data_IF_359086668768
#
_entry.id   IF_359086668768
#
_cell.length_a   1.000
_cell.length_b   1.000
_cell.length_c   1.000
_cell.angle_alpha   90.00
_cell.angle_beta   90.00
_cell.angle_gamma   90.00
#
_symmetry.space_group_name_H-M   'P 1'
#
loop_
_entity.id
_entity.type
_entity.pdbx_description
1 polymer ?
#
# COMPACT_ATOMS: atom_id res chain seq x y z
N UNK A 1 -11.37 -18.83 83.86
CA UNK A 1 -12.47 -18.54 83.47
C UNK A 1 -12.02 -17.30 82.39
N UNK A 2 -12.83 -17.84 80.98
CA UNK A 2 -13.57 -17.24 79.98
C UNK A 2 -12.05 -16.14 79.12
N UNK A 3 -11.53 -16.63 77.70
CA UNK A 3 -12.17 -16.88 76.47
C UNK A 3 -12.84 -15.92 75.84
N UNK A 4 -11.95 -15.24 74.89
CA UNK A 4 -12.69 -14.58 73.46
C UNK A 4 -11.72 -14.39 72.59
N UNK A 5 -11.94 -15.06 71.38
CA UNK A 5 -11.39 -15.09 70.20
C UNK A 5 -11.51 -13.17 69.14
N UNK A 6 -10.44 -13.10 68.76
CA UNK A 6 -10.54 -11.94 67.44
C UNK A 6 -9.99 -12.53 66.28
N UNK A 7 -10.83 -12.22 65.18
CA UNK A 7 -10.48 -13.12 63.99
C UNK A 7 -9.28 -12.70 62.79
N UNK A 8 -8.62 -13.30 62.73
CA UNK A 8 -7.20 -12.96 61.46
C UNK A 8 -7.80 -13.00 59.97
N UNK A 9 -7.99 -12.20 59.68
CA UNK A 9 -8.12 -11.09 58.25
C UNK A 9 -7.18 -12.34 57.68
N UNK A 10 -7.69 -13.17 56.61
CA UNK A 10 -6.69 -13.56 55.55
C UNK A 10 -7.09 -12.56 54.36
N UNK A 11 -5.50 -11.96 53.97
CA UNK A 11 -5.34 -11.50 52.68
C UNK A 11 -5.14 -11.97 51.77
N UNK A 12 -5.97 -12.41 50.82
CA UNK A 12 -5.23 -13.31 49.29
C UNK A 12 -4.53 -12.51 48.54
N UNK A 13 -2.94 -12.96 48.86
CA UNK A 13 -2.11 -12.42 48.08
C UNK A 13 -2.34 -12.84 46.45
N UNK A 14 -3.19 -11.89 45.40
CA UNK A 14 -3.04 -11.96 43.92
C UNK A 14 -1.54 -12.55 43.94
N UNK A 15 -1.76 -13.72 42.98
CA UNK A 15 -0.28 -14.59 42.22
C UNK A 15 -0.43 -13.75 41.14
N UNK A 16 0.26 -12.28 40.88
CA UNK A 16 0.57 -11.92 39.50
C UNK A 16 1.33 -12.65 38.62
N UNK A 17 0.96 -13.31 37.44
CA UNK A 17 1.54 -14.23 36.68
C UNK A 17 1.59 -13.63 35.53
N UNK A 18 2.92 -12.81 35.50
CA UNK A 18 3.55 -12.18 34.83
C UNK A 18 3.41 -12.90 33.59
N UNK A 19 3.04 -13.12 32.55
CA UNK A 19 3.41 -14.10 31.17
C UNK A 19 4.03 -12.96 30.53
N UNK A 20 5.69 -13.15 30.27
CA UNK A 20 6.40 -12.39 29.64
C UNK A 20 5.93 -13.12 28.11
N UNK A 21 5.48 -12.44 27.37
CA UNK A 21 5.31 -12.82 26.18
C UNK A 21 6.67 -12.17 24.99
N UNK A 22 7.49 -12.97 25.00
CA UNK A 22 8.81 -12.75 24.29
C UNK A 22 8.32 -13.23 22.81
N UNK A 23 7.72 -12.23 22.14
CA UNK A 23 7.27 -12.27 20.95
C UNK A 23 8.61 -11.36 20.02
N UNK A 24 9.63 -12.32 19.82
CA UNK A 24 10.86 -12.34 19.05
C UNK A 24 10.57 -12.14 17.62
N UNK A 25 10.06 -10.99 16.94
CA UNK A 25 9.76 -10.51 15.82
C UNK A 25 11.51 -10.78 15.61
N UNK A 26 12.22 -11.65 14.36
CA UNK A 26 13.44 -10.75 13.84
C UNK A 26 13.64 -9.90 13.45
N UNK A 27 14.61 -9.40 13.89
CA UNK A 27 14.77 -7.96 13.23
C UNK A 27 15.47 -8.10 11.96
N UNK A 28 14.58 -7.70 10.46
CA UNK A 28 15.50 -7.67 9.66
C UNK A 28 16.88 -6.67 9.33
N UNK A 29 18.11 -7.59 9.27
CA UNK A 29 18.72 -6.85 8.77
C UNK A 29 18.97 -5.62 8.12
N UNK A 30 19.43 -4.69 8.70
CA UNK A 30 19.44 -3.30 7.92
C UNK A 30 20.62 -4.07 6.81
N UNK A 31 20.06 -4.61 5.36
CA UNK A 31 20.83 -4.87 3.95
C UNK A 31 21.63 -3.29 3.78
N UNK A 32 22.56 -3.51 3.65
CA UNK A 32 24.00 -3.01 3.28
C UNK A 32 23.11 -1.87 2.53
N UNK A 33 23.20 -0.60 2.53
CA UNK A 33 23.20 0.93 1.79
C UNK A 33 23.95 0.56 0.91
N UNK A 34 24.02 0.02 0.17
CA UNK A 34 24.66 -0.29 -1.26
C UNK A 34 24.40 1.27 -2.12
N UNK A 35 25.26 2.55 -2.30
CA UNK A 35 25.10 3.75 -2.41
C UNK A 35 25.74 3.18 -3.98
N UNK A 36 25.09 2.13 -4.77
CA UNK A 36 25.57 1.84 -6.02
C UNK A 36 24.70 2.77 -7.06
N UNK A 37 24.95 3.30 -8.17
CA UNK A 37 24.28 4.03 -9.00
C UNK A 37 22.95 2.94 -9.22
N UNK A 38 21.62 3.62 -9.11
CA UNK A 38 20.69 2.60 -9.56
C UNK A 38 20.40 3.09 -10.85
N UNK A 39 20.84 2.06 -12.02
CA UNK A 39 20.24 1.97 -13.30
C UNK A 39 19.21 1.58 -13.44
N UNK A 40 18.03 2.65 -13.89
CA UNK A 40 16.76 2.24 -14.13
C UNK A 40 16.24 1.85 -15.23
N UNK A 41 15.58 0.58 -15.48
CA UNK A 41 15.10 0.54 -16.71
C UNK A 41 13.87 1.42 -16.92
N UNK A 42 13.85 2.14 -18.71
CA UNK A 42 13.10 2.73 -18.94
C UNK A 42 11.48 1.94 -19.19
N UNK A 43 10.80 2.02 -18.64
CA UNK A 43 9.53 1.38 -18.84
C UNK A 43 9.10 1.91 -20.63
N UNK A 44 9.14 1.36 -21.19
CA UNK A 44 8.77 1.00 -22.97
C UNK A 44 7.06 0.44 -22.70
N UNK A 45 6.40 1.02 -23.21
CA UNK A 45 5.19 0.73 -23.75
C UNK A 45 5.28 -0.29 -25.44
N UNK A 46 5.83 -1.28 -26.02
CA UNK A 46 6.02 -2.46 -26.66
C UNK A 46 4.91 -3.87 -26.83
N UNK A 47 4.31 -4.16 -25.77
CA UNK A 47 3.63 -5.23 -25.81
C UNK A 47 2.20 -4.98 -24.73
N UNK A 48 1.53 -6.27 -25.18
CA UNK A 48 0.50 -6.61 -24.43
C UNK A 48 0.38 -6.62 -23.11
N UNK A 49 0.17 -5.79 -22.06
CA UNK A 49 -0.49 -6.42 -20.51
C UNK A 49 0.32 -8.03 -20.80
N UNK A 50 1.31 -7.83 -19.53
CA UNK A 50 2.08 -9.09 -19.44
C UNK A 50 1.03 -9.99 -18.20
N UNK A 51 0.74 -11.40 -18.57
CA UNK A 51 0.21 -12.09 -18.06
C UNK A 51 0.97 -13.79 -17.75
N UNK A 52 1.15 -13.82 -16.51
CA UNK A 52 1.82 -15.32 -16.70
C UNK A 52 1.33 -16.23 -17.67
N UNK A 53 1.98 -17.65 -17.90
CA UNK A 53 2.13 -18.39 -18.77
C UNK A 53 0.81 -19.30 -18.43
N UNK A 54 -0.44 -19.32 -19.16
CA UNK A 54 -1.35 -20.37 -18.53
C UNK A 54 -2.47 -19.83 -17.66
N UNK A 55 -2.36 -18.09 -17.14
CA UNK A 55 -3.48 -17.14 -17.55
C UNK A 55 -4.53 -16.82 -18.36
N UNK A 56 -5.73 -16.65 -18.38
CA UNK A 56 -6.50 -15.70 -19.01
C UNK A 56 -5.96 -14.88 -19.89
N UNK A 57 -5.58 -14.02 -20.84
CA UNK A 57 -5.93 -13.00 -21.28
C UNK A 57 -6.64 -11.44 -20.68
N UNK A 58 -7.70 -12.14 -20.32
CA UNK A 58 -8.16 -10.77 -19.45
C UNK A 58 -8.31 -11.24 -17.47
N UNK A 59 -8.40 -10.36 -16.79
CA UNK A 59 -8.04 -10.21 -15.51
C UNK A 59 -9.44 -11.81 -14.99
N UNK A 60 -9.11 -12.50 -13.76
CA UNK A 60 -10.34 -13.06 -13.74
C UNK A 60 -11.15 -12.77 -12.77
N UNK A 61 -10.74 -11.35 -12.28
CA UNK A 61 -11.51 -10.89 -11.63
C UNK A 61 -12.32 -9.73 -11.90
N UNK A 62 -13.12 -9.27 -11.24
CA UNK A 62 -14.11 -8.57 -11.82
C UNK A 62 -13.87 -6.83 -11.56
N UNK A 63 -14.13 -6.01 -11.89
CA UNK A 63 -13.36 -4.95 -12.25
C UNK A 63 -14.01 -4.08 -10.75
N UNK A 64 -13.37 -3.90 -9.84
CA UNK A 64 -14.05 -2.98 -8.81
C UNK A 64 -14.99 -1.68 -9.36
N UNK A 65 -15.78 -2.11 -8.68
CA UNK A 65 -17.43 -0.64 -8.78
C UNK A 65 -16.71 0.84 -7.93
N UNK A 66 -16.90 1.57 -8.10
CA UNK A 66 -17.38 2.75 -7.34
C UNK A 66 -17.87 2.33 -6.40
N UNK A 67 -17.84 2.73 -4.96
CA UNK A 67 -18.74 2.11 -3.76
C UNK A 67 -19.22 4.14 -2.97
N UNK A 68 -20.69 4.62 -3.52
CA UNK A 68 -20.65 5.89 -3.12
C UNK A 68 -20.75 6.31 -1.62
N UNK A 69 -20.85 5.35 -0.89
CA UNK A 69 -21.23 5.23 0.82
C UNK A 69 -20.02 5.82 1.35
N UNK A 70 -18.79 5.49 0.46
CA UNK A 70 -17.66 6.29 0.91
C UNK A 70 -16.94 7.26 0.19
N UNK A 71 -17.66 8.02 -0.22
CA UNK A 71 -17.67 9.45 -0.39
C UNK A 71 -17.25 10.46 1.03
N UNK A 72 -17.12 11.26 1.22
CA UNK A 72 -16.97 12.08 2.29
C UNK A 72 -15.90 11.87 3.10
N UNK A 73 -15.87 10.20 3.31
CA UNK A 73 -15.24 9.47 4.37
C UNK A 73 -13.38 10.09 4.78
N UNK A 74 -13.01 11.23 4.16
CA UNK A 74 -11.96 12.07 3.84
C UNK A 74 -12.03 13.22 4.02
N UNK A 75 -10.74 13.75 4.99
CA UNK A 75 -11.07 15.24 5.20
C UNK A 75 -9.27 15.50 4.25
N UNK A 76 -9.58 17.09 3.65
CA UNK A 76 -8.49 17.46 2.76
C UNK A 76 -7.16 17.59 3.65
N UNK A 77 -6.02 16.47 3.16
CA UNK A 77 -5.02 17.19 3.81
C UNK A 77 -4.96 16.03 5.01
N UNK A 78 -5.77 15.11 5.32
CA UNK A 78 -5.83 14.02 6.19
C UNK A 78 -5.91 12.61 6.33
N UNK A 79 -5.50 11.58 6.73
CA UNK A 79 -5.90 10.47 7.13
C UNK A 79 -7.43 9.64 6.39
N UNK A 80 -7.42 8.80 5.26
CA UNK A 80 -8.80 8.13 4.99
C UNK A 80 -9.26 7.40 6.09
N UNK A 81 -10.31 7.41 6.61
CA UNK A 81 -10.90 6.63 8.10
C UNK A 81 -10.16 6.59 8.83
N UNK A 82 -9.93 7.23 9.82
CA UNK A 82 -8.83 7.07 10.75
C UNK A 82 -9.34 6.29 11.23
N UNK A 83 -8.51 5.31 12.68
CA UNK A 83 -8.63 4.52 13.61
C UNK A 83 -9.27 2.65 12.58
N UNK A 84 -9.88 3.52 11.71
CA UNK A 84 -9.97 1.55 10.94
C UNK A 84 -8.59 1.28 10.52
N UNK A 85 -8.27 -0.13 10.63
CA UNK A 85 -7.12 -0.80 10.19
C UNK A 85 -7.66 -1.27 8.88
N UNK A 86 -6.65 -1.43 8.17
CA UNK A 86 -6.82 -1.96 6.82
C UNK A 86 -6.31 -3.57 6.42
N UNK A 87 -6.69 -4.29 5.62
CA UNK A 87 -6.63 -5.60 5.75
C UNK A 87 -6.39 -6.22 4.41
N UNK A 88 -5.53 -7.34 4.56
CA UNK A 88 -5.36 -8.03 2.84
C UNK A 88 -7.06 -9.14 2.71
N UNK A 89 -7.52 -8.70 1.49
CA UNK A 89 -8.81 -9.90 1.07
C UNK A 89 -8.74 -11.45 2.01
N UNK A 90 -9.62 -11.64 1.72
CA UNK A 90 -10.04 -12.47 3.05
C UNK A 90 -9.51 -14.01 2.30
N UNK A 91 -9.60 -13.88 1.01
CA UNK A 91 -9.34 -14.89 -0.46
C UNK A 91 -7.74 -14.20 -0.83
N UNK A 92 -6.68 -15.06 -0.75
CA UNK A 92 -5.10 -14.81 -1.63
C UNK A 92 -5.59 -14.50 -2.82
N UNK A 93 -5.73 -13.80 -3.92
CA UNK A 93 -5.88 -13.38 -4.95
C UNK A 93 -4.54 -14.43 -6.01
N UNK A 94 -4.84 -15.01 -7.23
CA UNK A 94 -4.09 -15.69 -7.87
C UNK A 94 -3.40 -13.80 -8.82
N UNK A 95 -2.17 -13.46 -8.04
CA UNK A 95 -1.95 -12.04 -8.81
C UNK A 95 -0.82 -12.65 -9.83
N UNK A 96 -0.07 -13.67 -10.55
CA UNK A 96 0.10 -13.89 -11.34
C UNK A 96 -0.99 -14.14 -12.47
N UNK A 97 -2.05 -13.98 -12.95
CA UNK A 97 -3.30 -14.05 -13.47
C UNK A 97 -3.91 -12.84 -13.54
N UNK A 98 -3.76 -11.49 -13.13
CA UNK A 98 -3.91 -10.34 -13.01
C UNK A 98 -2.89 -10.00 -14.17
N UNK A 99 -3.37 -9.19 -15.40
CA UNK A 99 -2.93 -8.73 -16.30
C UNK A 99 -2.08 -7.15 -15.75
N UNK A 100 -0.87 -6.99 -16.44
CA UNK A 100 0.05 -5.90 -15.86
C UNK A 100 -0.35 -4.57 -16.77
N UNK A 101 -0.79 -3.22 -16.30
CA UNK A 101 -1.07 -2.08 -17.49
C UNK A 101 -0.42 -1.55 -18.84
N UNK A 102 -1.23 -1.81 -19.36
CA UNK A 102 -0.31 -1.35 -21.12
C UNK A 102 -0.17 -0.36 -20.56
N UNK A 103 1.16 -0.10 -21.03
CA UNK A 103 1.92 0.95 -20.66
C UNK A 103 1.69 2.31 -21.91
N UNK A 104 1.15 3.23 -21.68
CA UNK A 104 1.01 4.53 -22.88
C UNK A 104 1.00 5.77 -22.21
N UNK A 105 1.51 6.26 -23.34
CA UNK A 105 2.06 7.85 -23.28
C UNK A 105 0.07 8.74 -23.14
N UNK A 106 0.02 8.73 -21.35
CA UNK A 106 -1.43 9.26 -21.46
C UNK A 106 -1.35 10.62 -21.14
N UNK A 107 -2.35 11.79 -21.53
CA UNK A 107 -2.00 13.21 -20.81
C UNK A 107 -2.03 13.57 -19.23
N UNK A 108 -1.55 14.36 -18.96
CA UNK A 108 -1.50 14.34 -17.72
C UNK A 108 -3.18 14.69 -16.93
N UNK A 109 -3.40 13.75 -15.49
CA UNK A 109 -4.77 14.17 -15.13
C UNK A 109 -5.17 15.69 -14.64
N UNK A 110 -6.17 16.34 -15.25
CA UNK A 110 -6.92 17.26 -14.87
C UNK A 110 -7.13 17.60 -12.99
N UNK A 111 -7.11 16.05 -12.24
CA UNK A 111 -7.26 15.95 -11.03
C UNK A 111 -6.24 15.32 -10.30
N UNK A 112 -6.62 15.48 -9.08
CA UNK A 112 -4.92 14.67 -8.11
C UNK A 112 -4.25 15.58 -7.81
N UNK A 113 -3.06 14.92 -8.17
CA UNK A 113 -1.74 16.05 -7.78
C UNK A 113 -1.67 17.16 -8.18
N UNK A 114 -2.30 18.16 -7.83
CA UNK A 114 -1.65 19.74 -8.27
C UNK A 114 -0.14 20.14 -8.27
N UNK A 115 0.51 20.80 -8.87
CA UNK A 115 2.02 20.51 -8.34
C UNK A 115 1.92 22.70 -7.95
N UNK A 116 2.20 22.70 -6.54
CA UNK A 116 2.47 21.56 -5.58
C UNK A 116 1.35 21.60 -4.43
N UNK A 117 1.50 20.40 -3.98
CA UNK A 117 0.40 20.32 -3.25
C UNK A 117 1.05 19.74 -1.60
N UNK A 118 -0.05 19.31 -0.75
CA UNK A 118 0.08 19.53 0.95
C UNK A 118 -0.46 18.52 1.31
N UNK A 119 0.29 17.38 2.29
CA UNK A 119 -0.53 16.56 2.76
C UNK A 119 0.02 16.73 4.40
N UNK A 120 -0.68 16.84 5.24
CA UNK A 120 -0.17 16.79 6.85
C UNK A 120 0.91 17.53 7.09
N UNK A 121 0.79 18.62 6.68
CA UNK A 121 1.52 19.79 7.09
C UNK A 121 3.03 19.63 5.95
N UNK A 122 2.94 18.84 5.01
CA UNK A 122 4.36 18.38 4.09
C UNK A 122 3.85 18.50 2.78
N UNK A 123 4.51 19.75 2.38
CA UNK A 123 4.76 20.38 1.09
C UNK A 123 5.57 18.99 -0.30
N UNK A 124 4.59 19.12 -1.45
CA UNK A 124 5.29 17.68 -2.29
C UNK A 124 5.27 18.85 -3.81
N UNK A 125 6.22 18.39 -4.20
CA UNK A 125 6.01 18.87 -6.00
C UNK A 125 6.45 18.12 -6.72
N UNK A 126 5.46 17.63 -8.05
CA UNK A 126 4.91 16.95 -8.67
C UNK A 126 6.68 17.20 -9.95
N UNK A 127 6.76 16.14 -10.40
CA UNK A 127 8.12 16.30 -11.66
C UNK A 127 7.70 16.36 -12.97
N UNK A 128 8.29 17.43 -13.25
CA UNK A 128 7.45 17.71 -14.52
C UNK A 128 7.97 16.29 -15.88
N UNK A 129 9.28 16.21 -15.55
CA UNK A 129 10.10 14.99 -16.54
C UNK A 129 10.02 13.53 -15.63
N UNK A 130 9.29 12.54 -15.50
CA UNK A 130 10.07 11.75 -14.83
C UNK A 130 10.57 10.51 -15.38
N UNK A 131 10.56 10.77 -17.00
CA UNK A 131 11.07 9.70 -18.02
C UNK A 131 12.24 9.05 -17.24
N UNK A 132 13.58 9.42 -16.90
CA UNK A 132 14.48 8.89 -15.61
C UNK A 132 14.56 8.90 -14.81
N UNK A 133 13.37 8.79 -13.90
CA UNK A 133 13.46 8.92 -12.58
C UNK A 133 13.70 7.32 -12.36
N UNK A 134 14.24 7.11 -10.82
CA UNK A 134 14.82 5.88 -10.08
C UNK A 134 14.56 6.08 -9.11
N UNK A 135 14.04 5.46 -8.34
CA UNK A 135 14.01 5.69 -6.36
C UNK A 135 13.94 4.42 -6.17
N UNK A 136 14.66 3.92 -4.66
CA UNK A 136 15.11 2.61 -4.15
C UNK A 136 14.47 3.35 -2.84
N UNK A 137 13.22 2.53 -2.26
CA UNK A 137 12.53 2.94 -0.87
C UNK A 137 11.93 1.54 -0.65
N UNK A 138 10.81 1.75 0.46
CA UNK A 138 9.80 0.69 1.28
C UNK A 138 8.87 0.50 0.21
N UNK A 139 8.19 0.07 -0.05
CA UNK A 139 6.95 -0.38 -0.52
C UNK A 139 6.05 -0.92 0.24
N UNK A 140 4.70 -0.73 0.46
CA UNK A 140 3.47 -1.09 1.35
C UNK A 140 2.57 -1.01 -0.14
N UNK A 141 1.51 -1.95 0.55
CA UNK A 141 -0.07 -2.24 -0.49
C UNK A 141 -0.81 -1.54 0.50
N UNK A 142 -2.00 -1.25 -0.53
CA UNK A 142 -3.53 -1.07 0.38
C UNK A 142 -4.15 -2.34 0.09
N UNK A 143 -5.16 -2.55 0.89
CA UNK A 143 -6.49 -3.57 1.05
C UNK A 143 -7.26 -3.44 1.36
N UNK A 144 -8.32 -3.84 2.10
CA UNK A 144 -9.94 -3.79 1.82
C UNK A 144 -10.40 -2.17 2.38
N UNK A 145 -9.25 -1.71 2.81
CA UNK A 145 -9.96 -0.54 3.34
C UNK A 145 -10.49 0.48 2.35
N UNK A 146 -9.83 0.03 1.15
CA UNK A 146 -10.06 1.23 0.07
C UNK A 146 -10.29 0.61 -1.31
N UNK A 147 -10.67 -0.78 -1.53
CA UNK A 147 -11.59 -1.07 -2.54
C UNK A 147 -12.51 -0.20 -3.28
N UNK A 148 -12.94 -0.09 -4.02
CA UNK A 148 -13.75 0.39 -4.66
C UNK A 148 -14.09 1.96 -4.35
N UNK A 149 -12.80 2.75 -3.87
CA UNK A 149 -12.60 3.94 -3.58
C UNK A 149 -12.25 4.75 -4.81
N UNK A 150 -12.55 5.98 -4.81
CA UNK A 150 -11.72 6.95 -5.62
C UNK A 150 -9.94 6.61 -5.45
N UNK A 151 -9.29 7.10 -6.05
CA UNK A 151 -8.31 7.87 -6.26
C UNK A 151 -7.43 9.28 -6.34
N UNK A 152 -6.97 9.52 -6.07
CA UNK A 152 -6.25 10.91 -6.23
C UNK A 152 -6.45 11.68 -7.81
N UNK A 153 -6.31 10.48 -8.57
CA UNK A 153 -6.91 11.10 -9.98
C UNK A 153 -8.29 10.87 -10.51
N UNK A 154 -9.19 10.23 -9.50
CA UNK A 154 -10.47 9.89 -9.56
C UNK A 154 -10.78 8.33 -9.85
N UNK A 155 -9.76 7.64 -10.42
CA UNK A 155 -9.76 6.37 -10.33
C UNK A 155 -10.35 5.20 -9.74
N UNK A 156 -11.27 4.47 -9.66
CA UNK A 156 -11.76 3.27 -8.55
C UNK A 156 -10.07 2.55 -8.28
N UNK A 157 -9.93 2.95 -7.13
CA UNK A 157 -9.00 1.86 -6.59
C UNK A 157 -9.39 0.45 -6.58
N UNK A 158 -8.84 -0.46 -7.55
CA UNK A 158 -9.00 -2.08 -7.50
C UNK A 158 -7.70 -2.86 -6.76
N UNK A 159 -8.05 -3.63 -5.82
CA UNK A 159 -6.88 -4.38 -5.12
C UNK A 159 -6.40 -5.34 -5.97
N UNK A 160 -7.21 -5.96 -7.44
CA UNK A 160 -7.24 -7.07 -8.26
C UNK A 160 -6.64 -5.89 -9.69
N UNK A 161 -5.93 -5.00 -9.56
CA UNK A 161 -4.73 -3.87 -10.48
C UNK A 161 -4.08 -3.88 -10.34
N UNK A 162 -3.00 -3.95 -11.00
CA UNK A 162 -1.88 -3.15 -10.91
C UNK A 162 -1.48 -1.52 -10.87
N UNK A 163 -2.06 -1.10 -9.49
CA UNK A 163 -2.15 0.32 -9.59
C UNK A 163 -1.43 1.10 -8.64
N UNK A 164 -0.83 2.22 -8.42
CA UNK A 164 0.40 1.95 -7.32
C UNK A 164 -0.16 4.01 -6.69
N UNK A 165 0.43 4.27 -5.81
CA UNK A 165 0.50 5.53 -5.32
C UNK A 165 2.18 5.88 -5.30
N UNK A 166 2.42 7.39 -5.76
CA UNK A 166 3.53 8.06 -5.57
C UNK A 166 3.55 9.72 -5.16
N UNK A 167 4.52 9.91 -4.37
CA UNK A 167 4.23 11.43 -3.59
C UNK A 167 4.31 12.63 -4.80
N UNK A 168 5.14 12.11 -5.72
CA UNK A 168 6.00 13.05 -7.34
C UNK A 168 5.36 12.84 -8.34
N UNK A 169 5.29 11.77 -8.71
CA UNK A 169 5.02 11.41 -10.23
C UNK A 169 3.72 12.11 -10.71
N UNK A 170 3.66 12.53 -11.73
CA UNK A 170 2.82 13.46 -12.68
C UNK A 170 1.22 11.78 -12.52
N UNK A 171 0.45 12.16 -12.55
CA UNK A 171 -0.78 11.09 -12.67
C UNK A 171 -1.57 11.42 -14.27
N UNK A 172 -1.93 10.63 -15.18
CA UNK A 172 -1.13 8.82 -14.34
C UNK A 172 0.41 8.75 -15.21
N UNK A 173 0.90 7.87 -13.94
CA UNK A 173 2.59 7.56 -14.71
C UNK A 173 2.43 6.08 -14.93
N UNK A 174 3.60 4.90 -15.44
CA UNK A 174 3.79 3.77 -15.36
C UNK A 174 5.03 3.68 -14.54
N UNK A 175 5.31 2.83 -13.92
CA UNK A 175 6.72 2.27 -13.59
C UNK A 175 6.55 0.79 -13.09
N UNK A 176 8.01 0.81 -13.24
CA UNK A 176 8.25 -0.90 -13.07
C UNK A 176 8.82 -1.04 -11.77
N UNK A 177 8.56 -1.65 -10.79
CA UNK A 177 8.54 -2.05 -9.37
C UNK A 177 9.19 -2.92 -9.72
N UNK A 178 10.76 -3.37 -9.16
CA UNK A 178 11.18 -4.31 -8.84
C UNK A 178 11.35 -4.72 -7.13
N UNK A 179 10.99 -5.98 -6.91
CA UNK A 179 10.83 -6.03 -5.35
C UNK A 179 12.77 -6.83 -5.47
N UNK A 180 13.31 -6.21 -4.78
CA UNK A 180 14.72 -6.07 -4.57
C UNK A 180 15.10 -7.87 -3.88
N UNK A 181 14.28 -8.36 -2.83
CA UNK A 181 14.71 -9.26 -2.42
C UNK A 181 13.98 -10.56 -3.36
N UNK A 182 13.55 -11.02 -4.11
CA UNK A 182 13.39 -11.59 -5.05
C UNK A 182 13.70 -11.63 -6.42
N UNK A 183 13.62 -9.93 -6.77
CA UNK A 183 13.79 -10.03 -8.19
C UNK A 183 12.95 -9.91 -9.16
N UNK A 184 11.70 -10.43 -8.90
CA UNK A 184 10.53 -10.37 -9.69
C UNK A 184 9.93 -8.98 -9.79
N UNK A 185 9.93 -8.22 -11.01
CA UNK A 185 9.14 -7.00 -11.05
C UNK A 185 7.78 -7.19 -11.68
N UNK A 186 6.72 -5.96 -12.13
CA UNK A 186 5.87 -5.67 -12.22
C UNK A 186 5.62 -4.53 -12.73
N UNK A 187 4.53 -4.01 -13.83
CA UNK A 187 4.53 -2.75 -14.47
C UNK A 187 3.06 -2.15 -13.33
N UNK A 188 2.70 -1.06 -12.66
CA UNK A 188 1.86 -0.04 -12.71
C UNK A 188 1.52 0.77 -12.66
N UNK A 189 0.47 0.88 -12.99
CA UNK A 189 -0.07 2.80 -13.42
C UNK A 189 -0.72 3.27 -11.89
N UNK A 190 0.78 4.44 -11.93
CA UNK A 190 0.24 5.97 -10.92
C UNK A 190 -0.41 6.13 -11.04
N UNK A 191 -1.75 6.26 -10.08
CA UNK A 191 -3.05 6.97 -10.59
C UNK A 191 -3.63 7.60 -9.01
N UNK A 192 -2.53 7.16 -7.84
CA UNK A 192 -2.85 7.95 -6.41
C UNK A 192 -1.44 9.16 -6.06
#
# INVERSE_FOLDING_TARGET
MNSIAGPKWLIPMALMLSLAACSSAPKKTAGSTGSGAIKGVKVEGKGPAYVATGCPSTSPYAPAKEDPSTRGDYTAGGLYKPGVKDTTPDDVPNVACIPEPLVTNEPRSAVGNRSPYEVLGKRYVVMDNPGDYVERGTASYYGNKFHGRLTSNKEVYDMYAFTAAHKTLPLPSFALVTNTDTGQSVVVRVND
#
